data_IF_532729540536
#
_entry.id   IF_532729540536
#
_cell.length_a   1.000
_cell.length_b   1.000
_cell.length_c   1.000
_cell.angle_alpha   90.00
_cell.angle_beta   90.00
_cell.angle_gamma   90.00
#
_symmetry.space_group_name_H-M   'P 1'
#
loop_
_entity.id
_entity.type
_entity.pdbx_description
1 polymer ?
#
# COMPACT_ATOMS: atom_id res chain seq x y z
N UNK A 1 19.61 -18.13 0.38
CA UNK A 1 18.47 -17.60 -0.39
C UNK A 1 17.19 -17.45 0.08
N UNK A 2 17.06 -18.39 0.75
CA UNK A 2 15.35 -18.90 1.91
C UNK A 2 15.68 -17.60 2.46
N UNK A 3 16.87 -17.27 3.62
CA UNK A 3 16.87 -16.03 4.85
C UNK A 3 16.40 -15.01 3.98
N UNK A 4 17.02 -14.49 1.99
CA UNK A 4 16.50 -13.21 1.72
C UNK A 4 14.71 -13.21 1.69
N UNK A 5 14.47 -14.01 1.41
CA UNK A 5 12.77 -14.30 1.11
C UNK A 5 12.32 -14.58 2.19
N UNK A 6 12.46 -14.90 3.50
CA UNK A 6 12.23 -14.59 4.84
C UNK A 6 11.64 -12.83 5.34
N UNK A 7 13.17 -12.51 4.91
CA UNK A 7 13.13 -11.14 5.36
C UNK A 7 12.38 -10.28 4.53
N UNK A 8 12.42 -10.68 3.32
CA UNK A 8 11.24 -9.66 2.48
C UNK A 8 9.83 -10.20 2.94
N UNK A 9 9.64 -11.24 3.48
CA UNK A 9 8.25 -11.64 3.63
C UNK A 9 8.21 -10.42 5.06
N UNK A 10 8.93 -10.41 6.04
CA UNK A 10 9.11 -9.85 6.97
C UNK A 10 8.94 -8.11 7.06
N UNK A 11 9.67 -7.73 5.98
CA UNK A 11 9.31 -6.40 5.73
C UNK A 11 7.83 -5.96 4.96
N UNK A 12 7.72 -6.89 4.22
CA UNK A 12 6.32 -6.62 3.64
C UNK A 12 5.09 -6.72 4.73
N UNK A 13 5.13 -7.60 5.74
CA UNK A 13 4.42 -7.71 6.32
C UNK A 13 4.15 -6.39 7.59
N UNK A 14 5.76 -5.63 7.40
CA UNK A 14 5.82 -4.93 8.92
C UNK A 14 5.29 -3.67 7.95
N UNK A 15 5.66 -3.70 6.52
CA UNK A 15 4.80 -2.40 5.78
C UNK A 15 3.13 -2.08 6.19
N UNK A 16 2.75 -3.49 5.69
CA UNK A 16 1.30 -3.55 5.91
C UNK A 16 0.73 -3.25 7.31
N UNK A 17 1.35 -3.89 8.14
CA UNK A 17 0.92 -3.78 9.67
C UNK A 17 1.11 -2.11 10.18
N UNK A 18 2.33 -1.23 9.81
CA UNK A 18 2.45 0.02 9.29
C UNK A 18 1.48 0.66 9.07
N UNK A 19 1.24 0.28 7.80
CA UNK A 19 -0.25 1.12 7.16
C UNK A 19 -1.50 1.01 8.14
N UNK A 20 -2.01 -0.56 8.45
CA UNK A 20 -3.27 -0.54 9.09
C UNK A 20 -3.07 0.25 10.58
N UNK A 21 -2.02 0.59 11.18
CA UNK A 21 -1.51 1.50 12.54
C UNK A 21 -2.50 2.85 11.89
N UNK A 22 -1.73 3.19 10.66
CA UNK A 22 -1.61 4.40 10.44
C UNK A 22 -3.28 4.91 10.27
N UNK A 23 -4.14 4.25 9.39
CA UNK A 23 -5.40 4.35 9.49
C UNK A 23 -6.17 3.78 10.82
N UNK A 24 -5.47 3.01 11.35
CA UNK A 24 -6.73 2.91 13.42
C UNK A 24 -6.72 4.24 13.34
N UNK A 25 -4.90 4.66 13.94
CA UNK A 25 -4.67 6.03 14.69
C UNK A 25 -5.54 7.50 13.69
N UNK A 26 -5.95 7.27 12.33
CA UNK A 26 -6.57 8.47 12.28
C UNK A 26 -8.08 8.29 11.77
N UNK A 27 -8.75 6.81 11.91
CA UNK A 27 -10.04 6.90 12.10
C UNK A 27 -10.46 7.33 13.28
N UNK A 28 -11.83 7.57 12.77
CA UNK A 28 -12.61 8.10 14.10
C UNK A 28 -13.21 7.00 15.38
N UNK A 29 -13.27 7.43 16.50
CA UNK A 29 -13.28 6.23 17.58
C UNK A 29 -15.07 5.21 17.13
N UNK A 30 -14.58 3.98 17.34
CA UNK A 30 -15.96 2.89 17.24
C UNK A 30 -15.79 3.21 15.38
N UNK A 31 -14.56 3.74 14.95
CA UNK A 31 -14.54 2.97 12.98
C UNK A 31 -13.85 1.70 13.03
N UNK A 32 -14.73 0.68 12.13
CA UNK A 32 -13.72 -0.22 11.91
C UNK A 32 -13.24 -0.73 10.38
N UNK A 33 -12.25 -1.92 10.43
CA UNK A 33 -12.42 -1.40 8.48
C UNK A 33 -14.03 -2.61 8.70
N UNK A 34 -14.78 -3.32 8.87
CA UNK A 34 -15.90 -3.77 8.56
C UNK A 34 -16.74 -2.49 8.37
N UNK A 35 -16.61 -1.65 8.73
CA UNK A 35 -17.02 -0.44 8.70
C UNK A 35 -17.60 0.02 7.09
N UNK A 36 -16.34 0.02 6.49
CA UNK A 36 -16.63 0.24 5.21
C UNK A 36 -15.55 -0.05 4.36
N UNK A 37 -14.87 -0.32 3.21
CA UNK A 37 -13.60 0.07 2.23
C UNK A 37 -13.18 1.00 2.48
N UNK A 38 -13.99 2.13 2.78
CA UNK A 38 -13.09 3.65 2.21
C UNK A 38 -13.03 3.99 3.57
N UNK A 39 -11.88 4.56 4.24
CA UNK A 39 -11.93 4.82 5.81
C UNK A 39 -12.66 6.53 5.48
N UNK A 40 -13.21 6.91 6.72
CA UNK A 40 -14.04 8.47 6.91
C UNK A 40 -13.28 9.20 6.61
N UNK A 41 -11.88 9.52 6.90
CA UNK A 41 -11.05 10.64 6.41
C UNK A 41 -9.80 9.78 5.68
N UNK A 42 -9.47 10.98 5.05
CA UNK A 42 -7.92 10.72 4.06
C UNK A 42 -6.90 10.50 5.20
N UNK A 43 -6.16 9.33 4.97
CA UNK A 43 -4.97 9.09 5.90
C UNK A 43 -3.77 9.77 4.74
N UNK A 44 -2.73 10.33 5.75
CA UNK A 44 -1.87 10.78 5.36
C UNK A 44 -0.46 10.82 6.11
N UNK A 45 -0.47 10.11 7.15
CA UNK A 45 0.36 9.41 7.96
C UNK A 45 0.85 8.26 7.53
N UNK A 46 2.73 8.31 8.28
CA UNK A 46 2.75 7.32 8.25
C UNK A 46 3.75 6.58 7.06
N UNK A 47 3.32 5.39 6.21
CA UNK A 47 3.50 5.26 5.16
C UNK A 47 3.12 5.31 3.66
N UNK A 48 2.14 6.10 4.45
CA UNK A 48 1.03 6.37 3.18
C UNK A 48 1.58 8.29 2.68
N UNK A 49 2.45 8.66 3.62
CA UNK A 49 3.69 10.00 3.05
C UNK A 49 4.46 9.44 2.09
N UNK A 50 5.10 8.14 1.54
CA UNK A 50 5.50 7.32 1.25
C UNK A 50 4.80 6.86 -0.47
N UNK A 51 4.20 6.42 -0.27
CA UNK A 51 2.85 5.82 -1.22
C UNK A 51 1.55 6.01 -0.76
N UNK A 52 1.16 5.96 -1.65
CA UNK A 52 -0.83 6.23 -1.55
C UNK A 52 -1.47 5.00 -1.29
N UNK A 53 -0.45 4.03 -1.64
CA UNK A 53 -0.86 2.41 -1.56
C UNK A 53 0.09 1.61 -0.65
N UNK A 54 0.21 1.80 0.21
CA UNK A 54 1.35 0.89 1.44
C UNK A 54 0.54 -0.26 1.41
N UNK A 55 -0.56 -0.72 1.53
CA UNK A 55 -0.83 -2.24 1.81
C UNK A 55 -0.83 -3.05 0.71
N UNK A 56 -1.09 -2.01 -0.55
CA UNK A 56 -1.03 -3.75 -1.78
C UNK A 56 0.43 -3.34 -2.30
N UNK A 57 1.25 -2.43 -1.94
CA UNK A 57 2.83 -2.49 -1.81
C UNK A 57 3.48 -3.44 -0.95
N UNK A 58 2.85 -3.58 0.28
CA UNK A 58 3.75 -4.59 1.31
C UNK A 58 3.29 -5.60 1.12
N UNK A 59 1.97 -6.05 0.40
CA UNK A 59 1.51 -7.42 -0.09
C UNK A 59 2.07 -7.77 -1.64
N UNK A 60 2.51 -7.01 -1.89
CA UNK A 60 3.25 -7.11 -3.14
C UNK A 60 4.32 -7.63 -2.53
N UNK A 61 5.30 -7.27 -1.67
CA UNK A 61 6.81 -7.53 -0.92
C UNK A 61 6.29 -8.70 -0.56
N UNK A 62 5.48 -9.17 0.18
CA UNK A 62 5.51 -10.35 1.08
C UNK A 62 4.80 -11.52 -0.10
N UNK A 63 4.46 -11.17 -1.49
CA UNK A 63 4.75 -12.22 -2.66
C UNK A 63 5.63 -12.39 -2.94
N UNK A 64 6.64 -11.41 -3.31
CA UNK A 64 8.73 -11.17 -3.80
C UNK A 64 9.05 -12.28 -2.66
N UNK A 65 8.83 -11.66 -1.39
CA UNK A 65 9.57 -12.74 -0.61
C UNK A 65 9.41 -14.29 -0.58
N UNK A 66 7.72 -14.43 -0.31
CA UNK A 66 7.45 -16.13 -1.04
C UNK A 66 8.48 -16.62 -2.04
N UNK A 67 8.32 -15.81 -2.85
CA UNK A 67 8.78 -16.02 -4.47
C UNK A 67 10.43 -16.66 -4.79
N UNK A 68 11.01 -15.65 -3.54
CA UNK A 68 12.49 -15.57 -3.45
C UNK A 68 12.08 -17.17 -2.26
N UNK A 69 11.94 -17.43 -1.46
CA UNK A 69 11.44 -18.61 -0.75
C UNK A 69 11.56 -20.04 -1.43
N UNK A 70 10.53 -19.83 -2.36
CA UNK A 70 10.13 -21.19 -2.62
C UNK A 70 10.87 -21.38 -3.90
N UNK A 71 11.01 -20.08 -4.60
CA UNK A 71 11.90 -20.59 -5.88
C UNK A 71 10.96 -21.31 -7.26
N UNK A 72 9.97 -21.34 -7.35
CA UNK A 72 8.61 -21.58 -7.80
C UNK A 72 7.72 -21.03 -8.81
N UNK A 73 8.11 -21.19 -10.37
CA UNK A 73 7.73 -20.15 -11.44
C UNK A 73 5.77 -20.16 -11.27
N UNK A 74 5.42 -21.11 -10.65
CA UNK A 74 3.89 -20.50 -10.43
C UNK A 74 3.80 -19.05 -9.13
N UNK A 75 4.56 -18.96 -8.16
CA UNK A 75 4.40 -18.27 -7.19
C UNK A 75 5.16 -17.05 -8.34
N UNK A 76 5.54 -17.19 -8.94
CA UNK A 76 6.26 -16.12 -10.00
C UNK A 76 5.06 -15.63 -10.68
N UNK A 77 3.75 -16.45 -11.31
CA UNK A 77 3.21 -16.22 -11.88
C UNK A 77 2.17 -15.16 -11.08
N UNK A 78 1.71 -16.14 -10.12
CA UNK A 78 0.75 -15.24 -9.28
C UNK A 78 1.29 -13.75 -8.72
N UNK A 79 3.03 -13.58 -8.30
CA UNK A 79 3.21 -12.33 -8.17
C UNK A 79 2.70 -11.21 -9.49
N UNK A 80 2.89 -11.55 -10.85
CA UNK A 80 3.03 -11.08 -11.63
C UNK A 80 1.54 -10.58 -11.82
N UNK A 81 0.20 -11.26 -11.16
CA UNK A 81 -1.17 -11.34 -11.74
C UNK A 81 -1.80 -11.03 -10.86
N UNK A 82 -1.08 -10.83 -9.35
CA UNK A 82 -1.11 -9.55 -8.44
C UNK A 82 -1.23 -8.63 -8.57
N UNK A 83 0.09 -8.19 -9.03
CA UNK A 83 0.45 -6.57 -9.38
C UNK A 83 -0.93 -6.03 -10.78
N UNK A 84 -0.58 -7.04 -11.77
CA UNK A 84 -1.62 -6.49 -12.42
C UNK A 84 -3.05 -6.30 -12.38
N UNK A 85 -3.52 -6.83 -11.12
CA UNK A 85 -4.64 -7.01 -10.70
C UNK A 85 -4.89 -5.54 -9.70
N UNK A 86 -4.00 -5.37 -8.86
CA UNK A 86 -3.79 -3.82 -8.00
C UNK A 86 -3.43 -2.89 -9.09
N UNK A 87 -3.07 -2.94 -10.36
CA UNK A 87 -2.83 -1.75 -10.94
C UNK A 87 -4.29 -1.09 -11.09
N UNK A 88 -5.29 -2.26 -11.78
CA UNK A 88 -6.31 -2.28 -12.02
C UNK A 88 -7.32 -1.25 -11.41
N UNK A 89 -7.07 -2.26 -10.09
CA UNK A 89 -7.63 -2.10 -8.48
C UNK A 89 -7.76 -0.27 -7.49
N UNK A 90 -6.12 -0.07 -7.61
CA UNK A 90 -5.66 0.83 -7.25
C UNK A 90 -6.39 2.23 -7.92
N UNK A 91 -6.30 2.32 -9.85
CA UNK A 91 -6.87 2.75 -10.74
C UNK A 91 -8.76 3.36 -9.97
N UNK A 92 -9.16 2.31 -10.04
CA UNK A 92 -10.70 2.65 -9.21
C UNK A 92 -10.64 3.01 -7.99
N UNK A 93 -10.22 2.61 -7.19
CA UNK A 93 -9.49 3.54 -5.69
C UNK A 93 -9.89 4.97 -5.68
N UNK A 94 -8.70 5.14 -6.57
CA UNK A 94 -8.84 6.78 -6.71
C UNK A 94 -9.28 6.90 -6.97
N UNK A 95 -10.14 7.08 -8.21
CA UNK A 95 -11.78 7.05 -8.63
C UNK A 95 -12.46 7.74 -7.67
N UNK A 96 -12.65 6.58 -6.43
CA UNK A 96 -13.74 6.48 -5.58
C UNK A 96 -13.56 7.91 -4.52
N UNK A 97 -11.41 7.96 -3.97
CA UNK A 97 -11.68 8.64 -3.14
C UNK A 97 -11.26 10.52 -3.59
N UNK A 98 -11.33 10.39 -5.25
CA UNK A 98 -11.62 11.73 -5.98
C UNK A 98 -13.00 12.07 -5.38
N UNK A 99 -13.86 11.46 -5.19
CA UNK A 99 -14.85 11.55 -5.80
C UNK A 99 -15.75 12.00 -3.99
N UNK A 100 -14.87 11.36 -2.91
CA UNK A 100 -15.42 11.34 -1.71
C UNK A 100 -14.19 12.70 -1.10
N UNK A 101 -13.45 12.49 -1.56
CA UNK A 101 -11.94 13.69 -0.91
C UNK A 101 -11.79 14.93 -1.41
N UNK A 102 -12.23 14.97 -2.89
CA UNK A 102 -12.39 16.14 -4.09
C UNK A 102 -11.17 16.63 -3.75
N UNK A 103 -10.91 17.70 -3.42
CA UNK A 103 -9.86 19.11 -3.34
C UNK A 103 -8.34 18.48 -2.56
N UNK A 104 -8.50 17.51 -1.56
CA UNK A 104 -7.61 17.02 -0.05
C UNK A 104 -6.72 15.76 -0.97
N UNK A 105 -7.67 15.02 -1.63
CA UNK A 105 -7.27 13.91 -2.58
C UNK A 105 -6.13 14.31 -3.64
N UNK A 106 -6.71 15.26 -4.79
CA UNK A 106 -5.59 15.99 -5.56
C UNK A 106 -4.42 16.62 -4.90
N UNK A 107 -4.62 17.04 -3.81
CA UNK A 107 -3.30 17.28 -2.97
C UNK A 107 -2.14 16.27 -2.90
N UNK A 108 -2.69 15.19 -2.06
CA UNK A 108 -2.27 14.12 -2.01
C UNK A 108 -1.76 13.70 -3.22
N UNK A 109 -2.06 13.40 -4.41
CA UNK A 109 -1.65 12.52 -5.58
C UNK A 109 -0.65 13.60 -6.17
N UNK A 110 -0.97 14.86 -5.67
CA UNK A 110 0.58 15.58 -6.33
C UNK A 110 1.71 15.84 -5.52
N UNK A 111 1.47 15.39 -4.16
CA UNK A 111 2.41 14.95 -2.93
C UNK A 111 2.96 14.13 -3.06
N UNK A 112 2.66 12.76 -2.87
CA UNK A 112 2.71 11.51 -2.93
C UNK A 112 2.72 10.74 -3.61
N UNK A 113 3.67 9.79 -4.15
CA UNK A 113 3.41 8.59 -6.08
C UNK A 113 2.52 7.85 -5.38
N UNK A 114 2.37 7.20 -6.39
CA UNK A 114 1.36 5.98 -6.15
C UNK A 114 1.88 4.85 -5.59
N UNK A 115 3.47 4.28 -5.66
CA UNK A 115 3.41 3.20 -5.29
C UNK A 115 4.63 3.98 -4.06
N UNK A 116 5.78 4.13 -4.62
CA UNK A 116 7.02 4.27 -3.95
C UNK A 116 7.50 5.75 -4.46
N UNK A 117 8.06 6.42 -2.90
CA UNK A 117 9.12 7.82 -3.14
C UNK A 117 10.33 7.22 -3.10
N UNK A 118 11.15 7.77 -4.70
CA UNK A 118 12.96 7.12 -4.62
C UNK A 118 13.51 8.23 -3.48
N UNK A 119 14.31 8.10 -2.90
CA UNK A 119 15.23 8.14 -2.11
C UNK A 119 15.65 9.58 -2.61
N UNK A 120 15.84 10.71 -1.63
CA UNK A 120 16.40 12.10 -2.25
C UNK A 120 15.31 12.76 -3.37
N UNK A 121 13.90 12.08 -3.75
CA UNK A 121 13.19 12.45 -4.29
C UNK A 121 12.78 14.26 -4.07
N UNK A 122 12.40 14.83 -4.58
CA UNK A 122 12.32 16.34 -3.97
C UNK A 122 10.87 16.79 -3.89
N UNK A 123 10.03 17.26 -2.63
CA UNK A 123 9.27 17.60 -2.22
C UNK A 123 8.70 16.90 -1.25
N UNK A 124 9.97 16.00 -0.14
CA UNK A 124 9.46 15.62 0.93
C UNK A 124 9.64 16.46 2.19
N UNK A 125 9.52 17.61 1.98
CA UNK A 125 8.90 18.66 2.81
C UNK A 125 7.60 18.61 3.82
#
# INVERSE_FOLDING_TARGET
>A
MRGTGLVTVAAGAGLMAWAVAAQCQAAPQGWTLESGLTPPRLVRRGPYRLSRNPMYAGEAVVWLGWALFYRRPAIWAGLAIQCAAFAGIVRWEEQRLLGRFGGDYRTYLAEVPRWCRAPGAQGWS
#
